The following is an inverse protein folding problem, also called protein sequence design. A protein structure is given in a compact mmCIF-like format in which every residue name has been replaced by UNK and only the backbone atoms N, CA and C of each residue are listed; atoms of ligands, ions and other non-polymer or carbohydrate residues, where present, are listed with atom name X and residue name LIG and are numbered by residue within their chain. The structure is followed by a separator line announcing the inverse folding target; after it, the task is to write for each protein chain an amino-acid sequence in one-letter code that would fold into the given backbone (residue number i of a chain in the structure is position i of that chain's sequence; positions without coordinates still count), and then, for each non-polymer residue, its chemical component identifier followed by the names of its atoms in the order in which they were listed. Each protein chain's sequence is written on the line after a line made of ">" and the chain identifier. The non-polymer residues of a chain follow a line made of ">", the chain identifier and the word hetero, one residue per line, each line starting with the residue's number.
data_IF_889590937508
#
_entry.id   IF_889590937508
#
_cell.length_a   1.000
_cell.length_b   1.000
_cell.length_c   1.000
_cell.angle_alpha   90.00
_cell.angle_beta   90.00
_cell.angle_gamma   90.00
#
_symmetry.space_group_name_H-M   'P 1'
#
loop_
_entity.id
_entity.type
_entity.pdbx_description
1 polymer ?
#
# COMPACT_ATOMS: atom_id res chain seq x y z
N UNK A 1 -30.39 12.75 15.44
CA UNK A 1 -29.88 13.39 14.96
C UNK A 1 -28.67 13.58 15.05
N UNK A 2 -27.58 13.14 14.36
CA UNK A 2 -26.31 13.18 14.40
C UNK A 2 -25.66 14.04 13.53
N UNK A 3 -24.51 15.11 14.04
CA UNK A 3 -24.28 16.29 13.86
C UNK A 3 -23.17 16.12 12.54
N UNK A 4 -23.22 16.80 11.04
CA UNK A 4 -22.15 16.41 10.09
C UNK A 4 -20.85 16.73 10.48
N UNK A 5 -20.22 16.01 10.43
CA UNK A 5 -18.93 15.56 10.90
C UNK A 5 -18.00 17.16 10.40
N UNK A 6 -17.24 17.71 11.40
CA UNK A 6 -16.86 18.94 10.61
C UNK A 6 -15.95 19.04 9.51
N UNK A 7 -15.95 19.82 8.66
CA UNK A 7 -14.71 19.78 7.90
C UNK A 7 -13.06 19.34 8.31
N UNK A 8 -12.99 20.21 9.02
CA UNK A 8 -11.61 20.02 9.87
C UNK A 8 -11.53 19.25 10.41
N UNK A 9 -12.70 18.21 10.91
CA UNK A 9 -12.24 16.75 11.10
C UNK A 9 -12.54 15.82 10.00
N UNK A 10 -12.97 15.43 8.64
CA UNK A 10 -12.97 14.80 7.72
C UNK A 10 -11.59 15.36 7.10
N UNK A 11 -10.80 16.68 6.94
CA UNK A 11 -9.57 16.71 6.57
C UNK A 11 -8.27 15.99 7.36
N UNK A 12 -8.61 16.01 8.46
CA UNK A 12 -7.48 15.44 9.92
C UNK A 12 -7.92 13.33 9.26
N UNK A 13 -9.19 13.31 9.43
CA UNK A 13 -9.25 11.85 9.17
C UNK A 13 -8.48 11.37 8.18
N UNK A 14 -9.07 12.09 7.22
CA UNK A 14 -8.24 12.23 5.26
C UNK A 14 -6.66 11.99 5.57
N UNK A 15 -6.40 13.27 6.29
CA UNK A 15 -4.88 13.15 6.58
C UNK A 15 -4.42 12.41 7.58
N UNK A 16 -4.82 11.72 8.28
CA UNK A 16 -4.40 10.80 9.34
C UNK A 16 -4.22 9.06 8.35
N UNK A 17 -5.32 9.04 7.21
CA UNK A 17 -5.12 8.16 6.81
C UNK A 17 -4.06 8.05 5.58
N UNK A 18 -3.88 8.81 4.98
CA UNK A 18 -2.79 8.95 3.57
C UNK A 18 -1.15 9.44 4.20
N UNK A 19 -0.65 8.62 5.03
CA UNK A 19 1.07 8.39 5.62
C UNK A 19 0.75 7.33 6.20
N UNK A 20 1.38 6.20 5.33
CA UNK A 20 1.80 5.12 5.63
C UNK A 20 3.46 5.77 5.97
N UNK A 21 3.79 5.69 7.40
CA UNK A 21 5.45 6.02 7.80
C UNK A 21 6.24 5.07 7.06
N UNK A 22 6.85 5.71 6.11
CA UNK A 22 8.13 4.49 5.73
C UNK A 22 8.78 4.34 7.13
N UNK A 23 9.31 3.09 7.71
CA UNK A 23 9.67 2.51 8.52
C UNK A 23 11.21 3.34 8.77
N UNK A 24 11.43 4.61 9.55
CA UNK A 24 12.10 5.02 10.31
C UNK A 24 12.76 4.18 11.52
N UNK A 25 14.03 3.84 11.53
CA UNK A 25 14.54 3.13 12.60
C UNK A 25 14.45 4.42 13.70
N UNK A 26 13.63 4.27 14.77
CA UNK A 26 13.71 5.27 15.95
C UNK A 26 14.11 4.63 16.99
N UNK A 27 15.70 4.69 17.37
CA UNK A 27 16.73 4.51 18.54
C UNK A 27 16.75 6.19 19.00
N UNK A 28 16.41 6.03 20.10
CA UNK A 28 16.74 7.53 20.64
C UNK A 28 18.21 8.03 20.96
N UNK A 29 17.92 9.59 20.84
CA UNK A 29 19.60 10.22 21.45
C UNK A 29 18.83 11.49 20.42
N UNK A 30 19.48 12.85 21.08
CA UNK A 30 19.13 14.09 21.06
C UNK A 30 19.86 15.02 19.96
N UNK A 31 19.16 15.76 19.60
CA UNK A 31 19.67 17.39 18.62
C UNK A 31 20.57 17.27 18.16
N UNK A 32 20.52 17.26 17.07
CA UNK A 32 21.92 18.74 16.08
C UNK A 32 20.90 18.18 14.78
N UNK A 33 20.45 19.67 14.26
CA UNK A 33 19.63 20.10 12.88
C UNK A 33 20.42 18.97 11.48
N UNK A 34 19.85 18.75 10.92
CA UNK A 34 20.87 17.93 9.48
C UNK A 34 20.44 18.81 8.37
N UNK A 35 21.24 19.33 8.03
CA UNK A 35 21.78 19.54 6.77
C UNK A 35 20.66 18.44 5.49
N UNK A 36 20.26 19.17 4.77
CA UNK A 36 19.43 18.62 3.92
C UNK A 36 20.54 17.48 2.85
N UNK A 37 20.84 16.60 2.79
CA UNK A 37 21.81 15.73 2.34
C UNK A 37 20.67 15.15 1.35
N UNK A 38 20.56 14.68 0.07
CA UNK A 38 20.10 14.67 -0.90
C UNK A 38 20.22 13.17 -1.22
N UNK A 39 19.37 12.08 -0.52
CA UNK A 39 19.76 10.59 -0.51
C UNK A 39 19.03 9.76 -0.46
N UNK A 40 17.44 9.32 -0.79
CA UNK A 40 16.68 8.14 -0.40
C UNK A 40 16.38 7.73 -1.38
N UNK A 41 17.22 6.26 -1.58
CA UNK A 41 17.18 5.04 -2.06
C UNK A 41 15.90 4.42 -2.35
N UNK A 42 14.65 4.52 -2.04
CA UNK A 42 13.26 4.56 -2.52
C UNK A 42 12.47 5.26 -3.31
N UNK A 43 12.46 5.36 -4.62
CA UNK A 43 12.16 5.52 -5.78
C UNK A 43 12.50 4.32 -7.01
N UNK A 44 11.54 4.16 -7.12
CA UNK A 44 11.18 3.41 -8.41
C UNK A 44 10.11 2.02 -8.43
N UNK A 45 8.96 2.23 -8.47
CA UNK A 45 7.88 1.29 -9.06
C UNK A 45 6.84 2.03 -9.78
N UNK A 46 6.69 3.11 -9.86
CA UNK A 46 5.96 3.90 -10.83
C UNK A 46 6.29 4.83 -11.44
N UNK A 47 7.58 5.10 -11.79
CA UNK A 47 8.31 6.45 -12.32
C UNK A 47 7.96 6.11 -14.07
N UNK A 48 6.67 7.29 -14.47
CA UNK A 48 7.05 7.12 -15.94
C UNK A 48 8.36 7.36 -16.38
N UNK A 49 9.31 6.41 -17.32
CA UNK A 49 10.86 6.58 -17.58
C UNK A 49 11.34 8.04 -18.22
N UNK A 50 11.74 8.88 -17.51
CA UNK A 50 12.20 10.07 -18.50
C UNK A 50 13.48 9.47 -19.38
N UNK A 51 12.93 10.10 -20.35
CA UNK A 51 13.72 9.39 -21.90
C UNK A 51 15.41 10.03 -21.98
N UNK A 52 16.17 8.70 -20.74
CA UNK A 52 17.76 8.86 -20.91
C UNK A 52 17.76 7.11 -21.01
N UNK A 53 18.39 6.92 -22.26
CA UNK A 53 19.35 5.89 -22.93
C UNK A 53 19.33 4.83 -21.68
N UNK A 54 18.52 4.10 -21.21
CA UNK A 54 18.54 3.04 -20.91
C UNK A 54 18.38 1.35 -21.98
N UNK A 55 19.32 0.84 -22.28
CA UNK A 55 19.70 -0.30 -22.99
C UNK A 55 18.02 -1.16 -23.13
N UNK A 56 17.29 -1.09 -24.61
CA UNK A 56 15.81 -1.74 -24.60
C UNK A 56 15.64 -3.32 -23.64
N UNK A 57 16.27 -3.72 -23.53
CA UNK A 57 16.69 -4.97 -22.67
C UNK A 57 16.13 -4.65 -21.06
N UNK A 58 16.81 -3.63 -20.74
CA UNK A 58 16.70 -2.95 -18.88
C UNK A 58 15.45 -2.63 -19.07
N UNK A 59 14.85 -1.66 -20.26
CA UNK A 59 13.80 -0.75 -20.09
C UNK A 59 12.49 -2.21 -20.09
N UNK A 60 12.24 -2.84 -20.53
CA UNK A 60 11.44 -4.28 -20.98
C UNK A 60 11.12 -4.75 -19.73
N UNK A 61 12.80 -5.32 -18.97
CA UNK A 61 12.73 -6.16 -17.62
C UNK A 61 12.20 -5.51 -16.65
N UNK A 62 12.48 -3.90 -16.94
CA UNK A 62 11.48 -3.08 -15.37
C UNK A 62 10.31 -3.07 -15.83
N UNK A 63 9.88 -2.93 -17.28
CA UNK A 63 8.31 -3.01 -17.50
C UNK A 63 7.39 -4.01 -17.22
N UNK A 64 8.02 -4.89 -17.47
CA UNK A 64 7.40 -6.29 -17.27
C UNK A 64 7.62 -6.72 -15.60
N UNK A 65 8.44 -6.22 -15.11
CA UNK A 65 7.71 -6.46 -13.68
C UNK A 65 9.08 -7.83 -13.36
N UNK A 66 9.67 -8.21 -14.07
CA UNK A 66 10.08 -9.64 -14.10
C UNK A 66 11.43 -10.03 -13.21
N UNK A 67 12.47 -8.01 -13.28
CA UNK A 67 13.87 -8.21 -12.74
C UNK A 67 13.69 -8.29 -11.17
N UNK A 68 12.25 -8.08 -10.55
CA UNK A 68 11.96 -8.04 -9.01
C UNK A 68 11.47 -9.56 -8.89
N UNK A 69 11.07 -10.51 -10.06
CA UNK A 69 10.73 -11.87 -9.44
C UNK A 69 12.09 -12.59 -9.46
N UNK A 70 13.13 -12.09 -10.33
CA UNK A 70 14.60 -12.95 -10.30
C UNK A 70 15.19 -12.54 -9.39
N UNK A 71 15.44 -10.83 -8.88
CA UNK A 71 16.15 -10.79 -7.43
C UNK A 71 15.49 -11.59 -6.06
N UNK A 72 14.14 -11.53 -6.23
CA UNK A 72 13.40 -12.15 -4.95
C UNK A 72 13.99 -13.77 -5.01
N UNK A 73 13.95 -14.05 -6.04
CA UNK A 73 14.45 -15.84 -6.64
C UNK A 73 15.72 -15.81 -6.28
N UNK A 74 16.73 -15.20 -6.78
CA UNK A 74 17.90 -15.28 -6.54
C UNK A 74 18.47 -15.30 -5.00
N UNK A 75 17.83 -14.57 -4.24
CA UNK A 75 17.59 -13.91 -2.67
C UNK A 75 17.41 -15.56 -2.02
N UNK A 76 16.19 -16.18 -2.62
CA UNK A 76 15.50 -17.49 -2.04
C UNK A 76 16.90 -18.95 -2.45
N UNK A 77 17.33 -18.71 -3.62
CA UNK A 77 17.80 -19.44 -3.73
C UNK A 77 19.57 -19.63 -2.69
N UNK A 78 19.71 -18.67 -2.64
CA UNK A 78 21.02 -18.28 -1.52
C UNK A 78 20.55 -19.04 -0.64
N UNK A 79 19.47 -18.65 0.09
CA UNK A 79 19.10 -18.70 1.61
C UNK A 79 18.57 -19.77 1.14
N UNK A 80 17.73 -20.73 1.09
CA UNK A 80 17.06 -22.00 0.45
C UNK A 80 18.15 -23.05 0.51
N UNK A 81 19.00 -22.90 -0.54
CA UNK A 81 19.77 -23.88 -0.90
C UNK A 81 19.71 -25.17 -1.54
N UNK A 82 18.25 -25.28 -1.82
CA UNK A 82 17.75 -26.20 -3.10
C UNK A 82 18.16 -27.17 -3.18
N UNK A 83 18.59 -28.84 -2.90
CA UNK A 83 19.14 -29.81 -3.70
C UNK A 83 18.83 -29.66 -5.12
N UNK A 84 17.62 -29.37 -5.64
CA UNK A 84 17.21 -29.49 -7.07
C UNK A 84 17.02 -28.14 -7.30
N UNK A 85 18.00 -27.09 -7.66
CA UNK A 85 17.58 -25.69 -8.13
C UNK A 85 17.05 -25.42 -8.98
N UNK A 86 16.62 -26.15 -10.51
CA UNK A 86 15.83 -26.05 -11.39
C UNK A 86 14.46 -26.85 -11.12
N UNK A 87 14.21 -27.47 -10.34
CA UNK A 87 12.59 -27.47 -10.07
C UNK A 87 12.20 -26.00 -9.25
N UNK A 88 13.30 -25.70 -7.80
CA UNK A 88 13.01 -24.77 -7.55
C UNK A 88 12.23 -23.58 -8.28
N UNK A 89 13.31 -23.08 -9.35
CA UNK A 89 12.92 -21.77 -10.49
C UNK A 89 11.99 -22.45 -10.63
N UNK A 90 12.04 -23.25 -11.73
CA UNK A 90 10.36 -24.06 -12.58
C UNK A 90 9.26 -23.67 -11.53
N UNK A 91 8.97 -24.32 -10.25
CA UNK A 91 8.11 -24.07 -9.25
C UNK A 91 7.69 -22.89 -8.40
N UNK A 92 8.56 -21.70 -8.72
CA UNK A 92 9.00 -20.44 -8.08
C UNK A 92 8.04 -19.69 -9.56
N UNK A 93 8.75 -19.61 -10.92
CA UNK A 93 7.74 -18.96 -11.91
C UNK A 93 6.21 -19.39 -11.60
N UNK A 94 6.13 -20.57 -12.19
CA UNK A 94 4.39 -21.82 -11.94
C UNK A 94 3.92 -20.67 -10.67
N UNK A 95 4.58 -20.44 -9.83
CA UNK A 95 3.61 -19.87 -8.74
C UNK A 95 3.63 -18.50 -8.76
N UNK A 96 4.10 -17.73 -9.36
CA UNK A 96 3.95 -16.49 -10.29
C UNK A 96 3.21 -16.00 -11.49
N UNK A 97 2.91 -17.42 -12.13
CA UNK A 97 1.94 -17.43 -13.17
C UNK A 97 0.89 -17.44 -12.78
N UNK A 98 0.19 -18.23 -11.71
CA UNK A 98 -0.61 -18.91 -11.03
C UNK A 98 -1.27 -17.44 -9.91
N UNK A 99 -0.10 -16.69 -9.43
CA UNK A 99 -0.75 -15.61 -8.19
C UNK A 99 -0.42 -15.85 -7.12
N UNK A 100 0.24 -17.50 -7.10
CA UNK A 100 0.46 -17.68 -6.05
C UNK A 100 1.23 -17.52 -4.77
N UNK A 101 2.14 -16.91 -5.28
CA UNK A 101 3.25 -16.95 -5.14
C UNK A 101 3.49 -15.47 -4.12
N UNK A 102 2.24 -14.82 -3.51
CA UNK A 102 1.70 -13.96 -2.55
C UNK A 102 1.44 -14.64 -1.21
N UNK A 103 1.36 -15.73 -1.06
CA UNK A 103 0.63 -16.50 -0.17
C UNK A 103 1.80 -16.87 0.80
N UNK A 104 1.63 -16.40 2.05
CA UNK A 104 2.07 -16.29 3.34
C UNK A 104 3.68 -15.63 3.02
N UNK A 105 3.66 -14.27 2.35
CA UNK A 105 4.70 -13.18 2.41
C UNK A 105 4.85 -12.27 3.06
N UNK A 106 5.56 -11.48 3.08
CA UNK A 106 5.58 -10.06 3.70
C UNK A 106 4.97 -8.98 2.80
N UNK A 107 4.41 -7.72 3.64
CA UNK A 107 3.40 -6.68 3.28
C UNK A 107 4.95 -6.62 1.97
N UNK A 108 5.77 -6.41 2.12
CA UNK A 108 6.87 -5.76 0.72
C UNK A 108 7.01 -6.45 -0.28
N UNK A 109 7.00 -7.87 0.09
CA UNK A 109 6.69 -8.09 -1.27
C UNK A 109 5.73 -8.33 -1.95
N UNK A 110 4.48 -8.07 -1.30
CA UNK A 110 2.82 -7.80 -1.62
C UNK A 110 2.92 -7.15 -2.68
N UNK A 111 3.29 -6.04 -1.99
CA UNK A 111 3.33 -4.10 -2.59
C UNK A 111 4.62 -4.29 -3.55
N UNK A 112 5.27 -5.54 -4.01
CA UNK A 112 6.62 -4.97 -4.47
C UNK A 112 6.59 -4.64 -6.11
N UNK A 113 5.41 -4.87 -6.82
CA UNK A 113 5.05 -4.91 -8.06
C UNK A 113 3.62 -5.16 -7.94
N UNK A 114 2.95 -4.22 -9.52
CA UNK A 114 1.73 -4.39 -9.69
C UNK A 114 0.55 -5.77 -10.04
N UNK A 115 1.90 -6.49 -10.43
CA UNK A 115 1.25 -7.75 -10.77
C UNK A 115 0.95 -8.84 -9.25
N UNK A 116 2.08 -8.36 -8.03
CA UNK A 116 1.63 -9.04 -6.91
C UNK A 116 0.68 -8.42 -6.20
N UNK A 117 0.41 -6.82 -6.38
CA UNK A 117 -0.42 -6.36 -5.76
C UNK A 117 -2.00 -7.06 -6.58
N UNK A 118 -2.06 -7.23 -7.66
CA UNK A 118 -2.72 -7.88 -8.47
C UNK A 118 -3.63 -9.35 -8.11
N UNK A 119 -2.38 -9.95 -7.82
CA UNK A 119 -2.33 -11.74 -7.32
C UNK A 119 -2.85 -11.74 -5.93
N UNK A 120 -2.33 -10.47 -4.84
CA UNK A 120 -2.97 -10.36 -3.73
C UNK A 120 -4.45 -10.18 -3.71
N UNK A 121 -5.06 -9.24 -4.55
CA UNK A 121 -6.03 -8.57 -4.49
C UNK A 121 -7.18 -10.00 -5.09
N UNK A 122 -6.55 -10.68 -5.93
CA UNK A 122 -7.15 -11.90 -6.42
C UNK A 122 -7.57 -13.29 -5.56
N UNK A 123 -6.43 -12.81 -4.96
CA UNK A 123 -6.15 -14.35 -3.90
C UNK A 123 -6.97 -14.06 -2.45
N UNK A 124 -7.33 -12.71 -2.07
CA UNK A 124 -8.17 -11.94 -0.90
C UNK A 124 -10.01 -12.51 -1.25
N UNK A 125 -10.23 -12.16 -2.73
CA UNK A 125 -11.59 -12.66 -3.50
C UNK A 125 -11.64 -14.64 -3.09
N UNK A 126 -10.60 -14.91 -3.70
CA UNK A 126 -11.11 -16.21 -3.26
C UNK A 126 -10.69 -16.42 -2.14
N UNK A 127 -10.25 -16.14 -1.21
CA UNK A 127 -10.63 -16.49 0.42
C UNK A 127 -11.57 -16.47 0.99
N UNK A 128 -12.44 -15.32 0.38
CA UNK A 128 -13.60 -15.10 1.27
C UNK A 128 -14.70 -15.26 0.42
N UNK A 129 -14.34 -15.97 -0.94
CA UNK A 129 -16.02 -15.87 -2.08
C UNK A 129 -16.72 -17.00 -1.45
N UNK A 130 -16.99 -17.68 0.09
CA UNK A 130 -18.21 -18.24 0.15
C UNK A 130 -18.54 -17.52 1.61
N UNK A 131 -17.86 -16.66 1.61
CA UNK A 131 -18.74 -15.38 2.90
C UNK A 131 -19.76 -14.54 2.31
N UNK A 132 -20.83 -14.84 2.87
CA UNK A 132 -21.54 -13.64 2.60
C UNK A 132 -21.26 -12.41 2.19
N UNK A 133 -21.40 -11.68 1.24
CA UNK A 133 -20.98 -10.73 1.26
C UNK A 133 -21.47 -9.14 1.78
N UNK A 134 -22.92 -9.10 1.84
CA UNK A 134 -23.21 -8.74 2.76
C UNK A 134 -23.32 -8.09 3.99
N UNK A 135 -22.66 -9.54 4.79
CA UNK A 135 -22.54 -9.72 5.50
C UNK A 135 -22.06 -7.98 6.57
N UNK A 136 -22.41 -7.37 7.76
CA UNK A 136 -22.55 -6.48 7.92
C UNK A 136 -20.99 -6.51 9.22
N UNK A 137 -19.63 -5.93 9.31
CA UNK A 137 -18.63 -6.51 9.83
C UNK A 137 -18.15 -4.94 10.32
N UNK A 138 -17.37 -4.94 11.66
CA UNK A 138 -16.92 -4.14 12.28
C UNK A 138 -15.54 -3.83 11.87
N UNK A 139 -14.26 -2.68 11.55
CA UNK A 139 -13.26 -2.35 11.20
C UNK A 139 -12.24 -3.51 11.91
N UNK A 140 -13.01 -3.51 13.02
CA UNK A 140 -11.87 -4.89 13.53
C UNK A 140 -11.57 -6.12 13.49
N UNK A 141 -12.93 -6.38 12.43
CA UNK A 141 -13.15 -8.04 11.84
C UNK A 141 -12.57 -7.79 10.52
N UNK A 142 -12.26 -6.65 9.64
CA UNK A 142 -11.91 -6.45 8.51
C UNK A 142 -10.28 -6.63 8.85
N UNK A 143 -9.77 -6.46 9.75
CA UNK A 143 -8.66 -5.83 10.32
C UNK A 143 -7.72 -7.11 10.24
N UNK A 144 -8.52 -8.36 11.25
CA UNK A 144 -8.28 -9.99 11.64
C UNK A 144 -8.21 -10.51 10.72
N UNK A 145 -9.35 -10.70 9.77
CA UNK A 145 -9.38 -11.00 8.32
C UNK A 145 -8.15 -10.60 7.60
N UNK A 146 -8.05 -9.07 7.25
CA UNK A 146 -6.54 -9.23 6.31
C UNK A 146 -5.39 -9.89 7.21
N UNK A 147 -5.28 -9.67 8.40
CA UNK A 147 -3.92 -9.99 9.11
C UNK A 147 -4.04 -11.59 8.97
N UNK A 148 -4.65 -12.46 8.56
CA UNK A 148 -4.88 -13.81 8.31
C UNK A 148 -4.17 -13.81 7.22
N UNK A 149 -3.94 -12.74 5.78
CA UNK A 149 -4.07 -13.02 4.60
C UNK A 149 -2.07 -12.06 4.76
N UNK A 150 -2.08 -11.47 5.59
CA UNK A 150 -0.45 -11.29 5.42
C UNK A 150 -0.49 -10.05 6.95
N UNK A 151 0.10 -10.93 7.48
CA UNK A 151 0.51 -10.73 8.94
C UNK A 151 0.73 -9.50 9.23
N UNK A 152 1.61 -8.67 8.76
CA UNK A 152 2.36 -7.82 8.55
C UNK A 152 1.83 -6.24 7.73
N UNK A 153 0.62 -6.41 7.65
CA UNK A 153 0.11 -5.49 6.93
C UNK A 153 0.04 -4.00 7.26
N UNK A 154 -0.18 -2.62 6.84
CA UNK A 154 0.14 -1.64 7.47
C UNK A 154 -1.37 -1.15 8.12
N UNK A 155 -1.73 -0.99 9.10
CA UNK A 155 -2.95 -0.45 9.41
C UNK A 155 -3.64 0.70 8.96
N UNK A 156 -2.06 1.72 8.00
CA UNK A 156 -3.22 2.43 7.49
C UNK A 156 -3.80 2.27 6.53
N UNK A 157 -3.20 1.47 5.57
CA UNK A 157 -4.29 1.05 4.59
C UNK A 157 -5.77 0.51 4.88
N UNK A 158 -5.78 0.11 6.55
CA UNK A 158 -7.49 -0.47 6.33
C UNK A 158 -8.16 1.00 6.81
N UNK A 159 -7.21 1.85 7.27
CA UNK A 159 -7.93 3.55 8.15
C UNK A 159 -8.22 4.28 6.57
N UNK A 160 -7.28 4.33 5.49
CA UNK A 160 -7.83 4.80 4.32
C UNK A 160 -9.12 3.62 4.19
N UNK A 161 -9.19 2.72 3.64
CA UNK A 161 -10.36 2.05 2.76
C UNK A 161 -11.58 2.26 3.98
N UNK A 162 -11.43 2.87 5.29
CA UNK A 162 -12.57 2.95 5.98
C UNK A 162 -13.06 4.14 6.50
N UNK A 163 -12.22 5.25 6.48
CA UNK A 163 -12.32 6.62 6.93
C UNK A 163 -13.45 7.24 6.20
N UNK A 164 -13.94 6.45 5.36
CA UNK A 164 -15.71 7.30 4.33
C UNK A 164 -16.90 6.62 5.53
N UNK A 165 -16.42 5.81 6.42
CA UNK A 165 -17.60 5.49 6.78
C UNK A 165 -18.39 6.14 8.42
N UNK A 166 -19.49 5.76 8.25
CA UNK A 166 -20.23 6.77 9.61
C UNK A 166 -19.92 6.11 10.40
N UNK A 167 -19.77 6.86 11.66
CA UNK A 167 -19.74 6.09 12.99
C UNK A 167 -21.18 6.06 13.29
N UNK A 168 -21.40 4.74 13.99
CA UNK A 168 -22.29 4.42 14.77
C UNK A 168 -22.77 4.73 16.20
N UNK A 169 -24.16 4.86 16.89
CA UNK A 169 -24.20 5.23 18.54
C UNK A 169 -23.41 4.70 19.15
N UNK A 170 -22.38 3.11 19.02
CA UNK A 170 -21.55 3.22 20.17
C UNK A 170 -20.42 3.27 19.39
N UNK A 171 -20.21 4.16 18.31
CA UNK A 171 -18.92 4.95 17.66
C UNK A 171 -18.05 4.00 17.16
N UNK A 172 -18.90 2.45 16.82
CA UNK A 172 -17.98 1.60 15.72
C UNK A 172 -18.45 2.20 14.05
N UNK A 173 -17.73 1.82 13.15
CA UNK A 173 -17.93 2.23 11.72
C UNK A 173 -18.11 0.25 11.27
N UNK A 174 -18.87 0.40 10.60
CA UNK A 174 -19.24 -1.19 10.30
C UNK A 174 -19.76 -0.77 8.74
N UNK A 175 -19.05 -2.17 7.86
CA UNK A 175 -19.63 -2.12 6.32
C UNK A 175 -20.28 -3.18 6.22
N UNK A 176 -20.48 -3.84 5.01
CA UNK A 176 -20.27 -4.97 4.13
C UNK A 176 -19.53 -5.45 3.87
N UNK A 177 -19.09 -6.97 3.74
CA UNK A 177 -17.86 -7.43 3.36
C UNK A 177 -17.30 -6.82 1.78
N UNK A 178 -18.70 -6.75 0.72
CA UNK A 178 -18.77 -6.36 -0.18
C UNK A 178 -17.96 -4.82 -0.29
N UNK A 179 -18.67 -4.33 0.53
CA UNK A 179 -18.38 -2.44 0.26
C UNK A 179 -16.65 -2.20 0.87
N UNK A 180 -16.56 -3.09 1.80
CA UNK A 180 -15.12 -2.85 2.38
C UNK A 180 -14.32 -3.90 1.59
N UNK A 181 -14.70 -4.55 1.00
CA UNK A 181 -13.30 -5.69 -0.04
C UNK A 181 -13.17 -4.43 -1.19
N UNK A 182 -13.88 -3.90 -1.79
CA UNK A 182 -13.66 -2.79 -2.92
C UNK A 182 -13.23 -1.17 -2.68
N UNK A 183 -13.42 -1.03 -1.36
CA UNK A 183 -12.71 0.22 -0.80
C UNK A 183 -10.57 -0.52 -0.43
N UNK A 184 -10.91 -1.28 0.30
CA UNK A 184 -9.62 -1.43 0.23
C UNK A 184 -8.72 -2.00 -0.95
N UNK A 185 -9.45 -2.79 -2.07
CA UNK A 185 -8.84 -3.09 -3.34
C UNK A 185 -8.54 -2.00 -3.72
N UNK A 186 -8.81 -0.68 -4.08
CA UNK A 186 -8.83 0.63 -4.69
C UNK A 186 -7.78 1.24 -3.53
N UNK A 187 -7.42 1.31 -2.77
CA UNK A 187 -6.64 1.78 -1.70
C UNK A 187 -5.40 1.10 -1.67
N UNK A 188 -5.42 -0.02 -1.64
CA UNK A 188 -4.03 -1.01 -1.93
C UNK A 188 -3.58 -0.99 -3.07
N UNK A 189 -4.23 -0.57 -4.29
CA UNK A 189 -4.24 -0.95 -5.64
C UNK A 189 -3.44 0.44 -6.07
N UNK A 190 -3.87 1.19 -5.85
CA UNK A 190 -3.90 2.85 -6.13
C UNK A 190 -2.99 3.56 -5.08
N UNK A 191 -2.58 2.81 -4.14
CA UNK A 191 -2.42 3.46 -3.15
C UNK A 191 -1.31 4.06 -2.96
N UNK A 192 -0.02 4.13 -4.32
CA UNK A 192 0.74 5.60 -4.47
C UNK A 192 0.19 6.81 -5.50
N UNK A 193 -0.83 6.62 -6.62
CA UNK A 193 -1.70 7.37 -6.84
C UNK A 193 -2.73 8.45 -5.34
N UNK A 194 -3.32 7.51 -4.66
CA UNK A 194 -3.71 8.29 -3.92
C UNK A 194 -2.68 8.81 -2.90
N UNK A 195 -1.49 8.60 -2.57
CA UNK A 195 -0.65 9.26 -1.80
C UNK A 195 -0.41 10.53 -2.45
N UNK A 196 0.59 10.73 -3.74
CA UNK A 196 1.09 11.28 -4.92
C UNK A 196 -0.43 12.59 -4.73
N UNK A 197 -1.80 12.06 -5.01
CA UNK A 197 -2.56 13.14 -5.22
C UNK A 197 -3.09 14.10 -4.04
N UNK A 198 -2.73 13.06 -2.66
CA UNK A 198 -2.86 13.82 -1.47
C UNK A 198 -1.63 14.90 -1.22
N UNK A 199 -0.45 14.55 -1.50
CA UNK A 199 0.64 15.61 -1.08
C UNK A 199 0.49 16.67 -1.75
N UNK A 200 0.00 16.53 -3.51
CA UNK A 200 -0.40 17.70 -4.69
C UNK A 200 -1.08 18.80 -4.22
N UNK A 201 -2.58 17.70 -3.33
CA UNK A 201 -3.74 18.53 -2.62
C UNK A 201 -3.26 19.49 -1.16
N UNK A 202 -2.30 19.47 -0.41
CA UNK A 202 -1.73 19.94 0.56
C UNK A 202 -0.61 20.40 0.30
N UNK A 203 0.05 20.58 -0.52
CA UNK A 203 0.77 21.56 -1.12
C UNK A 203 0.03 23.10 -1.64
N UNK A 204 -1.27 22.49 -2.14
CA UNK A 204 -1.44 23.49 -3.11
C UNK A 204 -2.67 24.20 -1.82
N UNK A 205 -3.21 23.58 -0.95
CA UNK A 205 -4.10 24.37 0.27
C UNK A 205 -2.93 24.95 0.88
N UNK A 206 -1.41 24.78 1.43
CA UNK A 206 -0.76 25.88 2.20
C UNK A 206 -0.61 26.74 1.31
N UNK A 207 -0.44 26.79 0.03
CA UNK A 207 0.21 27.99 -0.48
C UNK A 207 -0.88 28.98 -0.72
N UNK A 208 -2.51 28.44 -0.71
CA UNK A 208 -3.34 29.56 -0.23
C UNK A 208 -3.39 30.45 0.76
N UNK A 209 -3.37 29.35 1.85
CA UNK A 209 -3.38 30.12 3.37
C UNK A 209 -2.45 30.70 3.57
N UNK A 210 -0.95 30.59 2.66
CA UNK A 210 -0.11 31.72 2.36
C UNK A 210 0.26 32.94 1.77
N UNK A 211 -1.19 33.00 0.77
CA UNK A 211 -1.25 34.13 -0.32
C UNK A 211 -2.34 34.77 0.79
N UNK A 212 -3.29 34.12 1.43
CA UNK A 212 -4.23 34.73 1.80
C UNK A 212 -3.35 35.68 3.02
N UNK A 213 -2.65 35.57 4.17
CA UNK A 213 -2.11 36.20 4.72
C UNK A 213 -0.76 37.60 4.02
N UNK A 214 -0.55 37.18 3.03
CA UNK A 214 -0.37 38.38 2.49
C UNK A 214 -1.05 39.51 1.73
N UNK A 215 -2.30 39.28 1.43
CA UNK A 215 -2.87 40.35 1.00
C UNK A 215 -3.88 41.10 1.89
N UNK A 216 -3.79 40.50 3.34
CA UNK A 216 -4.61 41.31 4.58
C UNK A 216 -2.95 42.10 5.16
N UNK A 217 -2.11 42.32 4.36
CA UNK A 217 -1.10 43.38 5.13
C UNK A 217 -0.42 44.78 3.75
#
# INVERSE_FOLDING_TARGET
>A
MSAPTSRLQAERLIASAYRIPLVGNDGAGDIAAPTVSSGSKLRTLTRLPSRNSTSSSEFYLQQSGVQFYVDDLVRQLQDKRPDQPAQFIASYFSAVAKGSNVKSRPYEYINGCLQNRVAFLAQLQRSYAKIDHEIVLSVGDFTEMLRCQCRDLPTQLILQATCHLVEDQDGQRRASLQTFLAAFSACFFFNEFLNKTHDIYNENSAAKDSNSIRSER
#
